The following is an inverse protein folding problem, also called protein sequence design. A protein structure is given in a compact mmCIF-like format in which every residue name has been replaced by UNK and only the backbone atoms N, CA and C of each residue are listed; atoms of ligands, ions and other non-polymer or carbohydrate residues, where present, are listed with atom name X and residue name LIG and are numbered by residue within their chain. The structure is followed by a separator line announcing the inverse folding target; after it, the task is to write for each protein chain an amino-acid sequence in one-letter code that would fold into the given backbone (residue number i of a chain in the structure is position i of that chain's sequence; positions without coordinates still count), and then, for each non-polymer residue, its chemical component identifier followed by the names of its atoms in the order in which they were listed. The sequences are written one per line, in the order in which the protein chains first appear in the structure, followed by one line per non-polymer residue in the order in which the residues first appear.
data_IF_174196531364
#
_entry.id   IF_174196531364
#
_cell.length_a   1.000
_cell.length_b   1.000
_cell.length_c   1.000
_cell.angle_alpha   90.00
_cell.angle_beta   90.00
_cell.angle_gamma   90.00
#
_symmetry.space_group_name_H-M   'P 1'
#
loop_
_entity.id
_entity.type
_entity.pdbx_description
1 polymer ?
#
# COMPACT_ATOMS: atom_id res chain seq x y z
N UNK A 1 28.04 -0.82 -18.35
CA UNK A 1 27.38 0.70 -18.20
C UNK A 1 26.07 1.48 -18.23
N UNK A 2 26.15 0.97 -19.03
CA UNK A 2 24.41 0.73 -19.49
C UNK A 2 23.26 0.87 -18.25
N UNK A 3 23.53 -1.06 -17.81
CA UNK A 3 22.50 -1.50 -16.46
C UNK A 3 22.76 -0.62 -15.49
N UNK A 4 23.82 -0.06 -15.23
CA UNK A 4 24.10 0.35 -14.20
C UNK A 4 23.36 2.22 -13.83
N UNK A 5 23.45 2.61 -15.11
CA UNK A 5 22.61 3.97 -15.27
C UNK A 5 21.29 3.63 -15.85
N UNK A 6 20.27 2.77 -15.90
CA UNK A 6 19.22 2.20 -15.78
C UNK A 6 18.99 2.25 -14.66
N UNK A 7 19.27 1.27 -13.74
CA UNK A 7 18.48 0.53 -12.34
C UNK A 7 19.43 2.47 -11.45
N UNK A 8 19.65 2.98 -11.65
CA UNK A 8 19.89 4.67 -11.24
C UNK A 8 18.54 5.50 -11.47
N UNK A 9 18.62 5.62 -13.16
CA UNK A 9 17.57 6.20 -13.15
C UNK A 9 15.55 5.46 -12.37
N UNK A 10 16.02 4.24 -12.68
CA UNK A 10 14.72 3.73 -12.14
C UNK A 10 14.86 3.96 -10.49
N UNK A 11 15.65 3.93 -9.95
CA UNK A 11 15.75 4.39 -8.14
C UNK A 11 14.80 5.82 -8.38
N UNK A 12 15.29 7.24 -9.28
CA UNK A 12 15.46 8.55 -9.13
C UNK A 12 13.81 8.44 -9.67
N UNK A 13 13.24 7.89 -10.20
CA UNK A 13 12.07 8.06 -10.76
C UNK A 13 10.97 7.43 -9.44
N UNK A 14 11.44 6.21 -8.58
CA UNK A 14 10.54 5.45 -7.66
C UNK A 14 10.61 7.08 -6.22
N UNK A 15 11.86 7.78 -6.51
CA UNK A 15 11.75 9.20 -5.18
C UNK A 15 11.35 9.98 -5.76
N UNK A 16 10.99 10.14 -6.87
CA UNK A 16 10.06 11.30 -7.53
C UNK A 16 8.76 11.23 -7.34
N UNK A 17 8.15 9.57 -7.49
CA UNK A 17 6.77 9.47 -7.05
C UNK A 17 6.52 9.37 -5.57
N UNK A 18 7.53 8.66 -4.91
CA UNK A 18 7.37 9.06 -3.66
C UNK A 18 7.31 10.41 -2.61
N UNK A 19 7.94 11.36 -3.92
CA UNK A 19 7.83 13.01 -3.39
C UNK A 19 6.06 13.12 -3.55
N UNK A 20 5.53 12.66 -4.76
CA UNK A 20 4.67 13.16 -5.12
C UNK A 20 3.16 12.31 -4.32
N UNK A 21 3.50 11.44 -4.21
CA UNK A 21 2.88 10.80 -3.52
C UNK A 21 2.84 11.55 -1.90
N UNK A 22 3.74 11.61 -1.37
CA UNK A 22 3.79 12.47 0.49
C UNK A 22 2.86 13.78 -0.09
N UNK A 23 3.15 14.72 -1.02
CA UNK A 23 2.07 15.80 -1.44
C UNK A 23 0.61 15.71 -1.08
N UNK A 24 0.43 14.54 -2.13
CA UNK A 24 -0.91 14.23 -2.35
C UNK A 24 -1.55 13.64 -0.67
N UNK A 25 -0.60 12.60 -0.05
CA UNK A 25 -0.95 12.82 1.53
C UNK A 25 -1.29 13.99 2.51
N UNK A 26 -0.01 14.60 2.02
CA UNK A 26 -0.72 16.21 2.83
C UNK A 26 -2.08 17.04 2.53
N UNK A 27 -2.14 16.74 1.38
CA UNK A 27 -3.55 17.37 0.53
C UNK A 27 -4.86 16.58 1.21
N UNK A 28 -4.59 15.49 1.07
CA UNK A 28 -5.69 14.14 2.07
C UNK A 28 -6.17 15.02 3.44
N UNK A 29 -5.39 15.52 3.96
CA UNK A 29 -5.04 15.90 5.15
C UNK A 29 -5.77 17.11 5.52
N UNK A 30 -5.94 18.14 4.54
CA UNK A 30 -6.22 19.30 4.37
C UNK A 30 -7.84 19.90 4.48
N UNK A 31 -8.00 20.78 4.31
CA UNK A 31 -9.49 20.72 4.59
C UNK A 31 -9.67 21.55 3.22
N UNK A 32 -10.22 21.12 2.09
CA UNK A 32 -10.57 21.45 0.89
C UNK A 32 -12.07 21.85 0.66
N UNK A 33 -13.20 21.09 1.95
CA UNK A 33 -14.45 21.32 1.45
C UNK A 33 -14.81 19.40 0.96
N UNK A 34 -14.86 19.75 -0.03
CA UNK A 34 -15.25 18.39 -1.12
C UNK A 34 -14.37 17.31 -1.04
N UNK A 35 -14.08 16.87 -0.47
CA UNK A 35 -13.60 15.10 -0.73
C UNK A 35 -14.04 14.26 -0.98
N UNK A 36 -15.16 14.27 -1.31
CA UNK A 36 -15.95 12.86 -2.21
C UNK A 36 -16.09 12.94 -3.46
N UNK A 37 -15.38 14.42 -4.35
CA UNK A 37 -15.28 14.60 -5.50
C UNK A 37 -14.32 13.39 -6.73
N UNK A 38 -14.83 13.29 -7.78
CA UNK A 38 -14.25 11.98 -8.67
C UNK A 38 -12.73 12.36 -8.87
N UNK A 39 -12.22 13.45 -8.68
CA UNK A 39 -11.02 13.60 -8.87
C UNK A 39 -10.01 13.72 -7.76
N UNK A 40 -10.86 13.88 -6.46
CA UNK A 40 -10.12 13.50 -5.13
C UNK A 40 -9.60 12.40 -4.93
N UNK A 41 -10.60 11.57 -5.08
CA UNK A 41 -10.68 9.85 -5.19
C UNK A 41 -9.84 8.78 -5.97
N UNK A 42 -10.34 9.78 -6.96
CA UNK A 42 -9.19 9.23 -8.22
C UNK A 42 -7.55 9.61 -8.43
N UNK A 43 -7.58 10.65 -7.93
CA UNK A 43 -5.99 11.44 -8.08
C UNK A 43 -5.27 11.56 -6.73
N UNK A 44 -5.98 11.85 -5.67
CA UNK A 44 -5.18 12.01 -4.63
C UNK A 44 -5.42 10.96 -3.51
N UNK A 45 -6.53 10.43 -3.80
CA UNK A 45 -6.60 8.96 -2.59
C UNK A 45 -5.99 8.13 -3.18
N UNK A 46 -5.16 8.28 -4.43
CA UNK A 46 -4.04 7.03 -5.49
C UNK A 46 -2.79 6.95 -4.27
N UNK A 47 -2.81 8.04 -3.15
CA UNK A 47 -1.24 8.38 -2.67
C UNK A 47 -1.24 7.20 -2.13
N UNK A 48 -1.55 6.24 -1.49
CA UNK A 48 -1.42 5.49 -0.40
C UNK A 48 -1.25 3.99 -1.13
N UNK A 49 -2.38 3.40 -2.02
CA UNK A 49 -1.76 2.60 -2.90
C UNK A 49 -0.51 2.74 -4.01
N UNK A 50 -0.56 4.03 -4.18
CA UNK A 50 0.98 3.85 -5.16
C UNK A 50 2.14 3.65 -3.74
N UNK A 51 1.92 4.21 -2.89
CA UNK A 51 3.22 3.40 -1.71
C UNK A 51 3.07 2.48 -1.58
N UNK A 52 2.25 1.83 -1.32
CA UNK A 52 1.75 0.34 -1.38
C UNK A 52 2.49 -0.27 -1.91
N UNK A 53 2.28 -0.40 -3.50
CA UNK A 53 3.20 -1.08 -4.86
C UNK A 53 4.75 -0.60 -4.54
N UNK A 54 4.73 0.46 -4.39
CA UNK A 54 6.63 0.93 -4.15
C UNK A 54 7.06 0.29 -2.53
N UNK A 55 6.42 -0.14 -1.85
CA UNK A 55 6.58 -0.63 -0.57
C UNK A 55 6.83 -2.24 -1.01
N UNK A 56 6.30 -2.88 -1.90
CA UNK A 56 6.50 -3.79 -2.45
C UNK A 56 7.47 -4.52 -3.27
N UNK A 57 7.73 -3.31 -4.58
CA UNK A 57 8.77 -3.33 -5.29
C UNK A 57 10.68 -3.26 -4.48
N UNK A 58 10.12 -2.18 -3.10
CA UNK A 58 11.52 -2.23 -2.85
C UNK A 58 11.53 -2.94 -1.75
N UNK A 59 10.87 -4.25 -1.16
CA UNK A 59 10.80 -4.91 -0.19
C UNK A 59 11.41 -6.55 -0.96
N UNK A 60 10.97 -6.64 -1.82
CA UNK A 60 11.14 -7.76 -3.48
C UNK A 60 12.70 -7.12 -3.86
N UNK A 61 13.45 -5.78 -3.79
CA UNK A 61 14.93 -5.36 -4.13
C UNK A 61 15.67 -5.85 -3.12
N UNK A 62 15.27 -5.39 -1.59
CA UNK A 62 16.39 -5.67 -0.67
C UNK A 62 15.65 -6.96 -0.49
N UNK A 63 15.20 -7.87 -0.24
CA UNK A 63 14.85 -9.34 0.21
C UNK A 63 16.13 -10.58 -0.90
N UNK A 64 15.60 -9.49 -2.63
CA UNK A 64 16.60 -10.13 -3.94
C UNK A 64 17.77 -10.42 -3.36
N UNK A 65 18.48 -8.46 -3.10
CA UNK A 65 20.03 -8.72 -3.13
C UNK A 65 20.52 -9.07 -1.51
N UNK A 66 19.92 -9.16 -0.45
CA UNK A 66 20.83 -9.58 0.49
C UNK A 66 20.23 -10.97 1.22
N UNK A 67 19.20 -12.06 0.85
CA UNK A 67 18.91 -12.94 0.67
C UNK A 67 18.85 -13.99 -0.20
N UNK A 68 18.78 -13.56 -1.70
CA UNK A 68 18.85 -14.47 -2.82
C UNK A 68 17.46 -14.85 -3.32
N UNK A 69 16.53 -14.41 -2.55
CA UNK A 69 15.30 -14.94 -2.66
C UNK A 69 15.03 -16.26 -1.54
N UNK A 70 16.19 -16.63 -0.52
CA UNK A 70 15.75 -17.52 0.38
C UNK A 70 14.97 -17.19 1.37
N UNK A 71 13.66 -18.13 1.71
CA UNK A 71 12.34 -17.43 2.83
C UNK A 71 12.98 -17.27 4.21
N UNK A 72 14.24 -18.43 4.43
CA UNK A 72 14.95 -18.63 5.87
C UNK A 72 15.42 -17.18 6.14
N UNK A 73 16.18 -17.14 4.96
CA UNK A 73 17.12 -16.09 5.35
C UNK A 73 15.85 -14.20 5.62
N UNK A 74 15.11 -14.81 4.87
CA UNK A 74 14.10 -13.15 5.07
C UNK A 74 13.35 -13.18 6.18
N UNK A 75 13.60 -14.39 7.06
CA UNK A 75 13.09 -14.66 8.41
C UNK A 75 13.98 -13.71 9.48
N UNK A 76 15.37 -14.07 9.16
CA UNK A 76 16.00 -13.60 9.68
C UNK A 76 16.76 -12.39 10.60
N UNK A 77 16.70 -12.37 11.98
CA UNK A 77 16.89 -10.76 12.58
C UNK A 77 17.43 -9.99 12.25
N UNK A 78 18.25 -10.71 11.49
CA UNK A 78 19.22 -9.36 10.47
C UNK A 78 19.25 -8.80 9.65
N UNK A 79 17.83 -9.49 9.12
CA UNK A 79 16.87 -9.13 8.26
C UNK A 79 15.61 -7.63 8.81
N UNK A 80 15.00 -8.46 9.69
CA UNK A 80 13.57 -7.64 10.00
C UNK A 80 14.19 -6.61 11.19
N UNK A 81 15.38 -6.82 12.05
CA UNK A 81 16.01 -5.81 13.03
C UNK A 81 15.78 -4.49 12.61
N UNK A 82 16.70 -3.94 11.76
CA UNK A 82 17.21 -2.85 10.79
C UNK A 82 15.95 -1.96 10.38
N UNK A 83 15.46 -2.66 9.60
CA UNK A 83 13.49 -2.32 8.77
C UNK A 83 12.81 -2.49 10.35
N UNK A 84 12.45 -2.90 11.03
CA UNK A 84 12.10 -2.38 12.68
C UNK A 84 12.12 -1.26 13.40
N UNK A 85 13.42 -1.08 13.25
CA UNK A 85 14.35 0.65 13.59
C UNK A 85 14.05 1.59 12.87
N UNK A 86 14.15 1.37 11.56
CA UNK A 86 13.58 2.41 10.55
C UNK A 86 12.55 2.30 10.72
N UNK A 87 11.52 1.82 10.78
CA UNK A 87 9.93 2.13 11.31
C UNK A 87 9.45 2.40 12.28
N UNK A 88 10.45 1.91 13.82
CA UNK A 88 9.68 2.31 15.03
C UNK A 88 10.31 3.44 15.47
N UNK A 89 11.88 3.97 15.52
CA UNK A 89 12.22 4.81 15.49
C UNK A 89 11.57 6.68 15.81
N UNK A 90 11.18 6.49 14.37
CA UNK A 90 10.39 7.91 13.52
C UNK A 90 9.29 7.90 14.27
N UNK A 91 8.75 6.56 14.40
CA UNK A 91 7.22 6.60 14.96
C UNK A 91 7.43 6.88 16.62
N UNK A 92 7.99 6.11 17.50
CA UNK A 92 7.89 6.73 18.71
C UNK A 92 7.96 8.35 18.95
N UNK A 93 8.98 8.51 18.02
CA UNK A 93 9.45 10.23 18.37
C UNK A 93 8.14 11.03 18.06
N UNK A 94 7.24 10.72 16.70
CA UNK A 94 6.29 11.14 16.84
C UNK A 94 5.05 11.16 17.52
N UNK A 95 5.26 9.52 18.25
CA UNK A 95 4.11 9.68 19.34
C UNK A 95 4.42 10.30 20.39
N UNK A 96 5.60 10.52 20.79
CA UNK A 96 6.13 11.47 22.36
C UNK A 96 5.87 12.90 21.74
N UNK A 97 6.11 13.61 20.79
CA UNK A 97 5.30 15.14 20.35
C UNK A 97 4.00 14.86 20.71
N UNK A 98 3.35 13.64 19.63
CA UNK A 98 1.94 13.67 20.26
C UNK A 98 1.28 13.73 21.62
N UNK A 99 2.11 13.14 22.59
CA UNK A 99 1.78 13.31 24.03
C UNK A 99 1.53 14.61 24.43
N UNK A 100 3.14 15.41 24.54
CA UNK A 100 3.45 16.45 24.87
C UNK A 100 2.31 17.02 23.93
N UNK A 101 1.57 17.62 23.06
CA UNK A 101 0.56 17.94 22.68
C UNK A 101 -0.59 18.04 23.25
N UNK A 102 -1.12 16.73 23.37
CA UNK A 102 -2.34 16.35 24.67
C UNK A 102 -2.00 16.55 25.80
N UNK A 103 -1.09 16.58 26.38
CA UNK A 103 -1.22 16.86 27.96
C UNK A 103 -0.77 18.84 27.82
N UNK A 104 -0.97 19.48 26.71
CA UNK A 104 -1.00 20.56 26.50
C UNK A 104 -2.27 21.69 26.00
N UNK A 105 -2.56 20.80 25.60
CA UNK A 105 -4.17 20.35 25.57
C UNK A 105 -4.78 20.11 26.56
N UNK A 106 -5.03 19.80 27.59
CA UNK A 106 -5.42 18.98 28.68
C UNK A 106 -6.47 17.66 28.16
N UNK A 107 -5.83 16.98 26.71
CA UNK A 107 -6.36 16.03 26.57
C UNK A 107 -6.51 14.85 26.99
N UNK A 108 -7.61 13.53 26.87
CA UNK A 108 -7.44 12.62 27.73
C UNK A 108 -6.30 11.77 26.90
N UNK A 109 -4.99 11.13 27.16
CA UNK A 109 -4.27 10.22 26.72
C UNK A 109 -4.24 8.76 26.79
N UNK A 110 -4.54 8.23 25.67
CA UNK A 110 -4.92 6.57 25.68
C UNK A 110 -3.71 5.81 25.12
N UNK A 111 -2.54 5.61 26.06
CA UNK A 111 -1.13 5.19 25.61
C UNK A 111 -1.25 3.87 24.96
N UNK A 112 -2.26 2.75 25.09
CA UNK A 112 -2.11 2.08 23.93
C UNK A 112 -2.91 2.06 22.60
N UNK A 113 -3.63 3.27 22.93
CA UNK A 113 -3.78 3.75 21.07
C UNK A 113 -2.71 4.57 20.56
N UNK A 114 -2.34 5.01 21.58
CA UNK A 114 -0.81 5.84 20.76
C UNK A 114 0.10 4.88 19.99
N UNK A 115 0.37 3.87 21.04
CA UNK A 115 1.90 3.16 20.67
C UNK A 115 1.33 1.77 20.07
N UNK A 116 0.51 1.78 20.12
CA UNK A 116 0.07 -0.40 19.36
C UNK A 116 -0.87 0.04 18.03
N UNK A 117 -1.67 1.11 18.22
CA UNK A 117 -2.85 1.42 17.21
C UNK A 117 -2.58 2.41 16.33
N UNK A 118 -1.71 2.90 16.51
CA UNK A 118 -0.81 4.07 15.29
C UNK A 118 -1.59 5.14 15.89
N UNK A 119 -1.45 5.93 17.37
CA UNK A 119 -1.72 7.20 17.20
C UNK A 119 -3.15 8.09 16.95
N UNK A 120 -2.89 9.26 16.88
CA UNK A 120 -4.18 9.61 16.36
C UNK A 120 -3.86 10.78 15.34
N UNK A 121 -2.27 11.05 15.24
CA UNK A 121 -1.74 12.12 13.78
C UNK A 121 -2.02 11.66 12.67
N UNK A 122 -2.44 11.91 11.22
CA UNK A 122 -2.56 11.63 10.03
C UNK A 122 -1.13 10.51 9.68
N UNK A 123 -1.58 9.40 8.91
CA UNK A 123 -0.64 8.62 8.99
C UNK A 123 -0.25 7.79 9.53
N UNK A 124 -0.56 7.92 11.31
CA UNK A 124 0.32 7.11 12.18
C UNK A 124 -0.12 5.55 11.76
N UNK A 125 -1.33 5.18 11.18
CA UNK A 125 -1.38 3.55 10.66
C UNK A 125 -0.71 3.29 9.65
N UNK A 126 0.26 3.91 9.34
CA UNK A 126 1.42 2.84 8.44
C UNK A 126 2.27 2.14 9.07
N UNK A 127 2.55 2.84 10.13
CA UNK A 127 3.81 2.03 10.91
C UNK A 127 3.33 0.76 11.29
N UNK A 128 1.84 0.46 11.54
CA UNK A 128 1.71 -0.89 12.04
C UNK A 128 1.12 -1.63 11.11
N UNK A 129 0.90 -1.26 9.88
CA UNK A 129 0.65 -1.71 8.51
C UNK A 129 1.87 -2.11 7.94
N UNK A 130 3.51 -1.32 8.28
CA UNK A 130 4.45 -2.04 7.48
C UNK A 130 5.15 -3.24 8.56
N UNK A 131 5.20 -3.19 9.99
CA UNK A 131 5.46 -4.15 10.73
C UNK A 131 5.08 -5.62 10.52
N UNK A 132 3.31 -5.42 9.59
CA UNK A 132 2.81 -6.35 9.35
C UNK A 132 2.99 -6.86 7.97
N UNK A 133 3.78 -5.94 6.96
CA UNK A 133 4.35 -6.02 5.62
C UNK A 133 5.53 -7.18 5.88
N UNK A 134 6.20 -6.66 6.97
CA UNK A 134 7.81 -7.43 7.74
C UNK A 134 7.58 -8.93 7.24
N UNK A 135 6.20 -9.61 8.00
CA UNK A 135 5.87 -10.81 8.47
C UNK A 135 5.06 -11.70 7.34
N UNK A 136 4.12 -10.62 6.05
CA UNK A 136 3.75 -11.71 5.72
C UNK A 136 4.72 -11.37 3.80
N UNK A 137 5.15 -10.30 3.84
CA UNK A 137 5.92 -9.70 2.63
C UNK A 137 6.81 -11.10 1.72
N UNK A 138 7.24 -12.05 3.04
CA UNK A 138 8.07 -13.33 2.57
C UNK A 138 7.65 -14.13 1.79
N UNK A 139 6.39 -14.52 2.41
CA UNK A 139 5.16 -15.60 1.38
C UNK A 139 4.61 -14.70 0.25
N UNK A 140 4.69 -13.66 0.24
CA UNK A 140 4.15 -12.58 -0.82
C UNK A 140 5.17 -13.17 -1.67
N UNK A 141 6.38 -12.75 -1.42
CA UNK A 141 7.67 -12.89 -2.12
C UNK A 141 7.56 -14.03 -3.15
N UNK A 142 7.51 -15.46 -2.27
CA UNK A 142 7.64 -16.42 -2.71
C UNK A 142 6.68 -17.11 -3.60
N UNK A 143 5.41 -16.71 -3.38
CA UNK A 143 4.44 -17.43 -4.26
C UNK A 143 4.08 -16.33 -5.20
N UNK A 144 4.64 -15.12 -5.72
CA UNK A 144 5.33 -14.32 -7.23
C UNK A 144 6.21 -14.74 -7.58
N UNK A 145 7.36 -15.39 -7.00
CA UNK A 145 8.30 -15.66 -7.52
C UNK A 145 8.33 -17.08 -8.11
N UNK A 146 7.75 -18.09 -7.65
CA UNK A 146 7.22 -19.33 -8.43
C UNK A 146 6.50 -19.26 -9.25
N UNK A 147 5.46 -18.36 -9.28
CA UNK A 147 4.16 -18.43 -10.25
C UNK A 147 3.67 -16.87 -9.79
N UNK A 148 3.90 -16.13 -10.98
CA UNK A 148 3.38 -14.83 -11.15
C UNK A 148 2.40 -14.51 -10.94
N UNK A 149 1.59 -15.43 -12.03
CA UNK A 149 -0.34 -15.24 -12.45
C UNK A 149 -0.54 -15.25 -10.88
N UNK A 150 -0.32 -16.72 -10.02
CA UNK A 150 -0.86 -17.42 -9.35
C UNK A 150 -0.46 -16.69 -8.24
N UNK A 151 0.62 -15.90 -8.13
CA UNK A 151 1.07 -15.22 -6.67
C UNK A 151 -0.03 -14.05 -6.79
N UNK A 152 -0.30 -13.68 -7.90
CA UNK A 152 -1.43 -11.97 -7.96
C UNK A 152 -2.64 -12.65 -7.75
N UNK A 153 -2.62 -13.34 -8.21
CA UNK A 153 -4.45 -14.16 -8.37
C UNK A 153 -5.09 -14.52 -6.31
N UNK A 154 -3.84 -15.03 -5.84
CA UNK A 154 -4.11 -15.52 -4.26
C UNK A 154 -4.21 -14.01 -3.50
N UNK A 155 -2.84 -13.29 -3.78
CA UNK A 155 -3.22 -12.47 -3.00
C UNK A 155 -4.41 -11.04 -3.05
N UNK A 156 -4.69 -11.28 -4.24
CA UNK A 156 -5.81 -10.19 -4.45
C UNK A 156 -7.11 -11.33 -4.35
N UNK A 157 -7.52 -12.13 -4.31
CA UNK A 157 -8.53 -13.29 -3.50
C UNK A 157 -8.37 -12.77 -1.64
N UNK A 158 -7.28 -12.85 -1.20
CA UNK A 158 -6.81 -12.91 0.16
C UNK A 158 -7.49 -11.26 0.53
N UNK A 159 -6.85 -10.33 -0.37
CA UNK A 159 -7.68 -8.89 -0.75
C UNK A 159 -9.54 -8.76 -0.40
N UNK A 160 -9.59 -9.59 -1.63
CA UNK A 160 -11.06 -9.14 -1.88
C UNK A 160 -11.82 -10.13 0.00
N UNK A 161 -11.91 -11.37 -0.14
CA UNK A 161 -11.79 -11.79 1.11
C UNK A 161 -11.98 -11.10 2.26
N UNK A 162 -10.98 -10.51 2.35
CA UNK A 162 -10.86 -9.71 3.72
C UNK A 162 -11.77 -8.37 3.26
N UNK A 163 -11.44 -7.70 2.61
CA UNK A 163 -12.60 -6.70 1.91
C UNK A 163 -14.27 -7.37 2.47
N UNK A 164 -14.48 -7.88 1.63
CA UNK A 164 -15.97 -9.04 2.14
C UNK A 164 -16.01 -9.34 3.96
N UNK A 165 -15.15 -9.88 4.13
CA UNK A 165 -14.92 -10.05 5.78
C UNK A 165 -15.15 -8.49 6.58
N UNK A 166 -14.67 -7.32 6.27
CA UNK A 166 -14.95 -6.26 7.15
C UNK A 166 -16.75 -5.94 6.71
N UNK A 167 -17.24 -6.27 5.53
CA UNK A 167 -18.90 -5.80 5.64
C UNK A 167 -19.34 -6.55 6.31
N UNK A 168 -19.12 -8.28 6.22
CA UNK A 168 -20.19 -9.04 7.24
C UNK A 168 -20.12 -8.57 8.16
N UNK A 169 -18.84 -8.51 9.16
CA UNK A 169 -18.55 -8.50 10.49
C UNK A 169 -18.59 -6.87 10.59
N UNK A 170 -19.09 -6.14 10.45
CA UNK A 170 -19.09 -4.47 10.32
C UNK A 170 -18.00 -4.17 11.12
N UNK A 171 -17.37 -4.53 10.48
CA UNK A 171 -15.65 -3.73 10.79
C UNK A 171 -15.08 -2.35 10.97
N UNK A 172 -14.97 -2.06 12.33
CA UNK A 172 -15.38 -0.11 12.86
C UNK A 172 -13.90 0.24 12.00
N UNK A 173 -14.25 1.29 11.38
CA UNK A 173 -13.03 1.83 10.33
C UNK A 173 -11.68 2.56 10.54
N UNK A 174 -11.35 2.21 11.87
CA UNK A 174 -10.24 2.37 12.50
C UNK A 174 -9.41 1.10 12.00
N UNK A 175 -9.62 -0.23 12.57
CA UNK A 175 -9.12 -1.27 12.64
C UNK A 175 -8.96 -1.55 10.95
N UNK A 176 -10.01 -1.29 10.33
CA UNK A 176 -9.69 -1.68 8.89
C UNK A 176 -8.41 -0.62 8.13
N UNK A 177 -8.36 0.34 8.70
CA UNK A 177 -6.82 1.20 8.16
C UNK A 177 -6.00 0.73 8.28
N UNK A 178 -5.84 0.00 9.57
CA UNK A 178 -4.71 -1.06 10.44
C UNK A 178 -4.41 -2.14 9.99
N UNK A 179 -5.38 -2.91 8.82
CA UNK A 179 -5.03 -3.84 8.45
C UNK A 179 -4.23 -4.25 7.49
N UNK A 180 -3.13 -4.88 6.82
CA UNK A 180 -2.48 -5.14 5.44
C UNK A 180 -3.17 -5.58 4.65
N UNK A 181 -4.39 -6.74 5.03
CA UNK A 181 -5.37 -7.47 4.23
C UNK A 181 -6.05 -6.58 3.02
N UNK A 182 -5.94 -5.31 3.39
CA UNK A 182 -7.04 -4.42 2.09
C UNK A 182 -5.60 -4.15 0.92
N UNK A 183 -3.98 -4.40 1.34
CA UNK A 183 -3.10 -3.48 0.36
C UNK A 183 -2.40 -5.12 -0.20
N UNK A 184 -2.97 -6.49 0.19
CA UNK A 184 -1.90 -7.43 -0.82
C UNK A 184 -1.71 -7.79 -2.17
N UNK A 185 -2.78 -7.22 -2.70
CA UNK A 185 -2.89 -7.35 -4.40
C UNK A 185 -1.63 -6.03 -4.81
N UNK A 186 -1.86 -4.87 -4.00
CA UNK A 186 -0.93 -3.66 -4.72
C UNK A 186 0.32 -3.88 -3.65
N UNK A 187 0.78 -4.80 -3.02
CA UNK A 187 2.16 -5.38 -2.54
C UNK A 187 2.82 -6.31 -3.43
N UNK A 188 1.77 -7.36 -3.80
CA UNK A 188 1.89 -8.41 -4.90
C UNK A 188 2.50 -7.66 -6.06
N UNK A 189 1.71 -6.60 -6.38
CA UNK A 189 1.90 -6.22 -7.58
C UNK A 189 3.40 -5.32 -7.96
N UNK A 190 3.78 -4.73 -6.74
CA UNK A 190 4.82 -3.93 -6.51
C UNK A 190 5.79 -5.11 -6.58
N UNK A 191 5.49 -6.23 -6.20
CA UNK A 191 6.53 -7.69 -5.77
C UNK A 191 7.08 -8.03 -7.67
N UNK A 192 5.81 -7.91 -8.25
CA UNK A 192 5.87 -8.35 -9.60
C UNK A 192 6.40 -7.76 -10.38
N UNK A 193 6.27 -6.39 -10.64
CA UNK A 193 6.72 -5.02 -11.10
C UNK A 193 8.91 -5.20 -10.98
N UNK A 194 9.37 -5.70 -9.84
CA UNK A 194 10.97 -5.24 -9.55
C UNK A 194 10.93 -7.62 -9.96
N UNK A 195 10.50 -8.38 -9.43
CA UNK A 195 10.91 -9.62 -9.79
C UNK A 195 10.50 -10.19 -11.64
N UNK A 196 10.26 -9.16 -12.41
CA UNK A 196 9.54 -9.01 -14.14
C UNK A 196 9.44 -8.12 -14.93
N UNK A 197 10.70 -7.20 -15.14
CA UNK A 197 11.12 -6.47 -15.39
C UNK A 197 11.44 -6.41 -16.47
N UNK A 198 11.58 -7.38 -17.47
CA UNK A 198 11.15 -7.64 -19.08
C UNK A 198 9.47 -7.62 -19.50
N UNK A 199 8.49 -7.68 -18.16
CA UNK A 199 7.40 -7.76 -19.19
C UNK A 199 6.72 -6.46 -19.43
N UNK A 200 6.77 -6.12 -20.63
CA UNK A 200 6.72 -4.57 -20.91
C UNK A 200 4.83 -4.49 -21.00
N UNK A 201 4.58 -2.80 -20.76
CA UNK A 201 3.15 -2.73 -20.55
C UNK A 201 2.96 -2.27 -22.08
N UNK A 202 1.31 -3.63 -22.50
CA UNK A 202 0.97 -3.33 -23.83
C UNK A 202 0.29 -2.05 -23.25
N UNK A 203 -0.12 -1.49 -24.85
CA UNK A 203 -0.93 -0.19 -24.67
C UNK A 203 -2.55 -0.23 -24.61
N UNK A 204 -2.77 -1.98 -24.99
CA UNK A 204 -4.14 -2.00 -24.46
C UNK A 204 -4.34 -2.54 -22.85
N UNK A 205 -3.75 -2.96 -22.64
CA UNK A 205 -4.13 -2.93 -20.81
C UNK A 205 -3.56 -2.01 -20.21
N UNK A 206 -2.93 -1.01 -20.58
CA UNK A 206 -3.27 0.86 -19.93
C UNK A 206 -4.54 1.01 -20.54
N UNK A 207 -4.66 1.10 -21.60
CA UNK A 207 -5.93 1.61 -22.08
C UNK A 207 -7.22 1.07 -20.82
N UNK A 208 -6.94 -0.72 -21.00
CA UNK A 208 -8.05 -1.14 -20.23
C UNK A 208 -8.10 -0.91 -18.72
N UNK A 209 -7.30 -0.59 -17.96
CA UNK A 209 -6.92 -0.12 -16.64
C UNK A 209 -7.69 0.99 -16.74
N UNK A 210 -7.44 2.38 -17.48
CA UNK A 210 -8.55 3.37 -17.23
C UNK A 210 -9.49 3.15 -17.78
N UNK A 211 -9.96 2.29 -18.84
CA UNK A 211 -11.58 2.40 -18.94
C UNK A 211 -11.95 2.22 -17.88
N UNK A 212 -11.77 0.60 -17.63
CA UNK A 212 -12.60 -0.23 -15.98
C UNK A 212 -12.45 1.22 -15.04
N UNK A 213 -11.18 2.02 -14.36
CA UNK A 213 -11.26 2.87 -13.78
C UNK A 213 -12.09 4.10 -14.10
N UNK A 214 -12.33 4.54 -14.93
CA UNK A 214 -13.45 5.27 -15.86
C UNK A 214 -14.61 5.09 -15.62
N UNK A 215 -14.98 3.78 -16.47
CA UNK A 215 -16.72 2.95 -15.69
C UNK A 215 -16.45 3.22 -14.47
N UNK A 216 -15.86 2.62 -13.38
CA UNK A 216 -16.05 2.89 -11.97
C UNK A 216 -17.17 4.02 -11.43
N UNK A 217 -15.95 5.13 -12.20
CA UNK A 217 -16.26 6.16 -11.49
C UNK A 217 -17.62 6.59 -12.05
N UNK A 218 -18.30 6.14 -13.56
CA UNK A 218 -18.80 6.82 -13.88
C UNK A 218 -20.04 6.06 -13.27
N UNK A 219 -19.99 4.69 -12.77
CA UNK A 219 -21.29 3.59 -12.41
C UNK A 219 -21.39 4.39 -10.82
N UNK A 220 -20.45 4.98 -10.36
CA UNK A 220 -20.34 5.52 -8.38
C UNK A 220 -20.84 6.64 -8.15
N UNK A 221 -20.23 7.55 -9.01
CA UNK A 221 -20.89 9.54 -9.09
C UNK A 221 -21.79 9.41 -10.22
N UNK A 222 -21.83 8.93 -11.69
CA UNK A 222 -23.00 9.35 -12.43
C UNK A 222 -24.06 8.84 -12.04
N UNK A 223 -24.49 7.40 -11.62
CA UNK A 223 -25.25 6.37 -11.49
C UNK A 223 -25.72 6.48 -9.83
N UNK A 224 -25.04 6.77 -9.29
CA UNK A 224 -25.42 6.52 -7.82
C UNK A 224 -24.92 4.78 -7.55
N UNK A 225 -24.69 4.18 -7.98
CA UNK A 225 -24.40 2.27 -7.74
C UNK A 225 -23.94 1.94 -6.77
N UNK A 226 -24.50 2.28 -5.50
CA UNK A 226 -23.71 1.74 -4.45
C UNK A 226 -23.37 0.16 -4.52
N UNK A 227 -22.37 0.21 -5.73
CA UNK A 227 -21.50 -1.02 -5.87
C UNK A 227 -20.94 -1.53 -4.73
N UNK A 228 -21.11 -2.87 -3.70
CA UNK A 228 -20.54 -3.24 -2.72
C UNK A 228 -19.08 -3.41 -2.68
N UNK A 229 -18.22 -3.45 -3.48
CA UNK A 229 -16.90 -3.36 -3.78
C UNK A 229 -15.90 -2.22 -2.67
N UNK A 230 -15.21 -2.67 -1.94
CA UNK A 230 -14.58 -1.62 -0.93
C UNK A 230 -13.19 -1.31 -1.29
N UNK A 231 -13.17 -0.32 -0.71
CA UNK A 231 -11.84 0.60 -0.36
C UNK A 231 -10.91 0.50 -1.52
N UNK A 232 -9.93 -0.16 -1.63
CA UNK A 232 -8.75 0.57 -3.11
C UNK A 232 -9.25 -0.81 -4.21
N UNK A 233 -9.84 -1.63 -3.78
CA UNK A 233 -10.39 -2.26 -5.11
C UNK A 233 -11.14 -1.98 -5.91
N UNK A 234 -12.38 -1.25 -5.78
CA UNK A 234 -12.47 0.14 -6.59
C UNK A 234 -11.55 0.84 -7.34
N UNK A 235 -10.99 1.39 -7.05
CA UNK A 235 -9.93 2.50 -7.87
C UNK A 235 -9.07 1.99 -8.35
N UNK A 236 -8.15 0.98 -7.29
CA UNK A 236 -7.09 0.43 -8.17
C UNK A 236 -6.84 -1.10 -8.22
N UNK A 237 -7.26 -1.77 -7.41
CA UNK A 237 -6.79 -3.13 -7.08
C UNK A 237 -7.54 -3.69 -8.41
N UNK A 238 -9.03 -4.12 -8.74
CA UNK A 238 -9.36 -4.23 -9.96
C UNK A 238 -8.85 -4.04 -10.84
N UNK A 239 -8.64 -2.65 -11.38
CA UNK A 239 -7.63 -2.62 -12.66
C UNK A 239 -6.26 -3.38 -12.82
N UNK A 240 -6.01 -3.43 -11.59
CA UNK A 240 -4.39 -3.95 -11.37
C UNK A 240 -4.64 -5.44 -11.63
N UNK A 241 -5.53 -5.81 -11.36
CA UNK A 241 -5.91 -7.41 -11.35
C UNK A 241 -6.72 -7.61 -13.10
N UNK A 242 -6.82 -6.70 -13.79
CA UNK A 242 -7.29 -7.03 -15.05
C UNK A 242 -5.41 -6.37 -16.38
N UNK A 243 -5.19 -6.24 -15.52
CA UNK A 243 -3.32 -5.67 -16.68
C UNK A 243 -2.70 -6.55 -16.14
N UNK A 244 -2.76 -7.53 -15.51
CA UNK A 244 -1.86 -8.99 -15.13
C UNK A 244 -3.05 -10.20 -15.70
N UNK A 245 -4.22 -10.02 -16.07
CA UNK A 245 -4.75 -11.25 -16.15
C UNK A 245 -5.58 -10.47 -17.68
N UNK A 246 -4.83 -10.10 -19.05
CA UNK A 246 -5.71 -9.61 -20.03
C UNK A 246 -6.50 -10.63 -20.48
#
# INVERSE_FOLDING_TARGET
MSEVKEIKKRIDFLDYLKAICVIMVIITHYDWGDKDSPFFTMLINMAVPVFMIISGYNFAMSNRKKTGGNLKKMYAWEMIKPKLIRFLVPFFTVCLIEIVLLVIEDKHINPPRIFLLGAYGPGSYYVPIMIQLLVIFPIIYKLVEKNARLGIALSGAANLLFEIGVKIFDMDKYYYRLNIGRYLLLIAFGCYLYLYPEHRVKKYQLISMFLIGLGYIVAVFGFNWDIILFGYWKTTAMPIAFYIFP
#
